data_IF_308422126596
#
_entry.id   IF_308422126596
#
_cell.length_a   1.000
_cell.length_b   1.000
_cell.length_c   1.000
_cell.angle_alpha   90.00
_cell.angle_beta   90.00
_cell.angle_gamma   90.00
#
_symmetry.space_group_name_H-M   'P 1'
#
loop_
_entity.id
_entity.type
_entity.pdbx_description
1 polymer ?
#
# COMPACT_ATOMS: atom_id res chain seq x y z
N UNK A 1 34.68 67.20 37.68
CA UNK A 1 36.12 67.99 38.40
C UNK A 1 37.49 67.06 37.78
N UNK A 2 38.66 67.54 37.73
CA UNK A 2 39.61 67.20 37.90
C UNK A 2 39.99 65.64 37.95
N UNK A 3 41.05 65.23 37.17
CA UNK A 3 42.18 65.90 36.37
C UNK A 3 42.95 64.96 36.98
N UNK A 4 44.24 65.02 35.35
CA UNK A 4 44.98 64.26 35.31
C UNK A 4 45.95 64.29 36.37
N UNK A 5 46.77 62.32 36.45
CA UNK A 5 48.00 61.83 37.10
C UNK A 5 48.53 60.68 36.40
N UNK A 6 49.34 60.61 35.54
CA UNK A 6 50.99 60.72 35.63
C UNK A 6 51.20 59.62 36.39
N UNK A 7 51.87 58.55 35.98
CA UNK A 7 53.42 58.54 36.12
C UNK A 7 53.67 57.03 35.72
N UNK A 8 55.19 56.96 35.16
CA UNK A 8 56.81 56.45 35.51
C UNK A 8 56.68 55.16 35.59
N UNK A 9 57.23 54.46 33.84
CA UNK A 9 58.40 54.55 33.55
C UNK A 9 59.43 53.38 34.07
N UNK A 10 59.79 52.65 32.97
CA UNK A 10 61.15 51.81 33.08
C UNK A 10 61.09 50.68 32.85
N UNK A 11 62.10 50.27 31.97
CA UNK A 11 62.89 49.06 32.06
C UNK A 11 61.71 48.08 31.46
N UNK A 12 62.33 47.65 29.60
CA UNK A 12 63.67 47.18 29.30
C UNK A 12 64.18 45.62 29.75
N UNK A 13 63.84 45.01 28.54
CA UNK A 13 64.78 43.64 28.47
C UNK A 13 63.37 42.77 27.27
N UNK A 14 64.08 41.50 26.61
CA UNK A 14 65.00 41.91 25.44
C UNK A 14 64.65 40.77 24.56
N UNK A 15 63.80 40.70 23.38
CA UNK A 15 64.95 39.85 22.16
C UNK A 15 64.14 38.22 22.23
N UNK A 16 63.24 38.06 21.53
CA UNK A 16 62.93 36.75 20.68
C UNK A 16 62.03 36.98 19.40
N UNK A 17 62.54 36.36 18.21
CA UNK A 17 61.70 36.82 17.03
C UNK A 17 60.85 35.60 16.71
N UNK A 18 59.56 35.75 15.98
CA UNK A 18 58.82 35.05 15.30
C UNK A 18 58.40 35.21 14.13
N UNK A 19 58.09 35.65 13.59
CA UNK A 19 57.70 36.02 11.43
C UNK A 19 56.04 35.92 11.60
N UNK A 20 55.70 36.65 10.51
CA UNK A 20 54.38 37.44 10.80
C UNK A 20 53.35 36.07 10.48
N UNK A 21 52.09 36.59 11.39
CA UNK A 21 50.67 35.99 10.99
C UNK A 21 49.87 37.22 9.57
N UNK A 22 49.88 36.85 8.52
CA UNK A 22 48.80 37.46 8.37
C UNK A 22 47.30 36.76 7.70
N UNK A 23 47.04 37.52 8.64
CA UNK A 23 45.08 38.44 8.53
C UNK A 23 44.36 36.95 7.87
N UNK A 24 43.02 36.55 9.10
CA UNK A 24 41.88 36.04 8.85
C UNK A 24 40.94 37.01 7.71
N UNK A 25 41.22 35.81 6.32
CA UNK A 25 39.79 36.82 5.85
C UNK A 25 38.85 35.62 5.22
N UNK A 26 37.69 35.97 6.09
CA UNK A 26 36.31 35.05 5.79
C UNK A 26 35.89 34.71 4.03
N UNK A 27 35.88 33.94 3.49
CA UNK A 27 34.84 33.87 2.34
C UNK A 27 34.07 32.33 2.46
N UNK A 28 32.80 32.18 2.54
CA UNK A 28 32.17 30.78 3.43
C UNK A 28 31.61 30.16 1.56
N UNK A 29 31.68 28.85 1.62
CA UNK A 29 31.31 28.30 0.42
C UNK A 29 30.78 27.31 0.43
N UNK A 30 29.58 26.47 0.55
CA UNK A 30 28.90 25.70 -0.06
C UNK A 30 29.09 23.82 0.88
N UNK A 31 28.12 23.91 1.26
CA UNK A 31 27.27 22.68 1.27
C UNK A 31 27.73 21.53 0.50
N UNK A 32 27.68 20.50 1.39
CA UNK A 32 27.18 18.60 0.73
C UNK A 32 26.79 18.44 2.41
N UNK A 33 25.90 17.15 2.24
CA UNK A 33 25.44 16.56 3.73
C UNK A 33 25.71 15.22 3.87
N UNK A 34 26.02 15.16 5.12
CA UNK A 34 25.55 13.81 5.62
C UNK A 34 25.42 12.62 4.90
N UNK A 35 26.42 11.98 4.92
CA UNK A 35 27.42 10.47 4.38
C UNK A 35 26.59 9.53 5.77
N UNK A 36 25.00 9.75 4.81
CA UNK A 36 24.32 8.21 5.54
C UNK A 36 24.73 7.04 4.99
N UNK A 37 25.29 6.30 5.67
CA UNK A 37 25.45 5.19 5.74
C UNK A 37 24.94 4.17 4.50
N UNK A 38 25.63 3.53 3.78
CA UNK A 38 25.82 3.17 2.73
C UNK A 38 26.10 1.20 3.16
N UNK A 39 24.60 1.00 3.70
CA UNK A 39 25.02 -0.78 3.57
C UNK A 39 25.19 -1.35 2.59
N UNK A 40 26.32 -1.86 2.42
CA UNK A 40 26.31 -2.67 1.21
C UNK A 40 25.83 -3.84 2.13
N UNK A 41 24.50 -4.30 0.75
CA UNK A 41 23.85 -5.01 1.11
C UNK A 41 24.72 -6.46 0.24
N UNK A 42 25.31 -7.41 1.09
CA UNK A 42 26.24 -8.36 0.21
C UNK A 42 24.95 -9.36 -0.91
N UNK A 43 25.57 -9.62 -1.86
CA UNK A 43 24.61 -10.42 -2.56
C UNK A 43 24.78 -11.53 -1.69
N UNK A 44 23.96 -12.30 -1.30
CA UNK A 44 23.90 -13.20 -0.71
C UNK A 44 22.33 -13.74 -0.36
N UNK A 45 22.56 -14.77 -1.41
CA UNK A 45 21.28 -15.91 -1.27
C UNK A 45 20.01 -15.41 -1.57
N UNK A 46 19.82 -15.29 -3.30
CA UNK A 46 18.29 -15.38 -3.67
C UNK A 46 17.69 -16.93 -3.17
N UNK A 47 17.05 -17.11 -2.63
CA UNK A 47 16.14 -18.20 -2.18
C UNK A 47 15.40 -18.54 -3.77
N UNK A 48 15.64 -19.25 -4.42
CA UNK A 48 14.77 -19.49 -5.74
C UNK A 48 12.98 -19.46 -5.32
N UNK A 49 12.89 -19.18 -4.31
CA UNK A 49 11.29 -18.70 -3.51
C UNK A 49 11.15 -17.21 -3.70
N UNK A 50 12.30 -16.56 -3.42
CA UNK A 50 11.93 -15.12 -3.53
C UNK A 50 11.90 -14.67 -5.20
N UNK A 51 12.80 -15.23 -5.84
CA UNK A 51 12.82 -15.28 -7.43
C UNK A 51 10.92 -15.92 -7.51
N UNK A 52 10.46 -17.00 -7.24
CA UNK A 52 9.43 -17.13 -7.46
C UNK A 52 8.07 -16.16 -7.03
N UNK A 53 7.89 -15.81 -5.93
CA UNK A 53 7.31 -15.10 -5.29
C UNK A 53 7.16 -13.60 -6.47
N UNK A 54 8.16 -12.88 -6.43
CA UNK A 54 8.53 -12.00 -7.57
C UNK A 54 7.65 -12.39 -8.50
N UNK A 55 7.93 -13.28 -9.06
CA UNK A 55 7.23 -13.50 -10.59
C UNK A 55 6.31 -14.06 -10.40
N UNK A 56 5.51 -14.56 -9.10
CA UNK A 56 3.92 -14.68 -9.38
C UNK A 56 3.14 -13.03 -9.24
N UNK A 57 3.53 -11.87 -8.04
CA UNK A 57 3.84 -10.77 -8.06
C UNK A 57 3.68 -9.75 -9.39
N UNK A 58 4.19 -10.25 -10.43
CA UNK A 58 4.32 -9.55 -11.12
C UNK A 58 3.28 -9.84 -12.59
N UNK A 59 3.30 -10.97 -12.16
CA UNK A 59 1.71 -11.92 -12.78
C UNK A 59 0.31 -11.25 -12.55
N UNK A 60 0.65 -11.01 -11.22
CA UNK A 60 -0.75 -10.74 -10.17
C UNK A 60 -0.87 -9.37 -10.48
N UNK A 61 0.53 -8.11 -10.94
CA UNK A 61 0.07 -6.88 -11.02
C UNK A 61 -0.28 -6.69 -12.62
N UNK A 62 0.20 -7.41 -13.24
CA UNK A 62 -0.24 -7.43 -15.10
C UNK A 62 -1.88 -7.55 -14.98
N UNK A 63 -2.37 -8.86 -14.35
CA UNK A 63 -3.94 -9.34 -14.29
C UNK A 63 -4.76 -7.91 -13.51
N UNK A 64 -4.03 -7.22 -12.73
CA UNK A 64 -5.03 -6.48 -12.13
C UNK A 64 -4.51 -5.19 -12.97
N UNK A 65 -3.58 -4.65 -13.93
CA UNK A 65 -3.66 -3.47 -14.47
C UNK A 65 -4.91 -3.56 -15.49
N UNK A 66 -4.97 -4.95 -15.86
CA UNK A 66 -5.85 -5.45 -16.91
C UNK A 66 -7.45 -5.34 -16.53
N UNK A 67 -7.56 -5.68 -15.43
CA UNK A 67 -8.84 -5.86 -14.74
C UNK A 67 -9.33 -4.92 -13.35
N UNK A 68 -8.64 -4.10 -12.89
CA UNK A 68 -8.43 -3.59 -11.88
C UNK A 68 -8.50 -4.36 -10.43
N UNK A 69 -8.50 -5.69 -10.78
CA UNK A 69 -8.90 -6.33 -9.43
C UNK A 69 -8.23 -7.59 -9.58
N UNK A 70 -7.62 -8.19 -8.19
CA UNK A 70 -7.13 -9.53 -7.80
C UNK A 70 -7.84 -10.66 -8.00
N UNK A 71 -9.48 -10.53 -8.51
CA UNK A 71 -10.68 -11.29 -7.96
C UNK A 71 -10.18 -12.82 -9.04
N UNK A 72 -9.05 -13.60 -9.32
CA UNK A 72 -8.63 -14.24 -10.09
C UNK A 72 -8.85 -15.62 -9.83
N UNK A 73 -9.43 -16.58 -10.76
CA UNK A 73 -10.11 -17.94 -10.60
C UNK A 73 -9.10 -18.37 -10.18
N UNK A 74 -8.47 -19.60 -9.86
CA UNK A 74 -8.07 -20.73 -9.60
C UNK A 74 -7.21 -21.40 -11.11
N UNK A 75 -8.33 -21.62 -11.61
CA UNK A 75 -7.63 -22.03 -13.12
C UNK A 75 -7.03 -20.95 -13.65
N UNK A 76 -7.18 -19.36 -13.75
CA UNK A 76 -6.47 -19.13 -14.65
C UNK A 76 -5.22 -19.13 -14.67
N UNK A 77 -5.09 -18.57 -16.68
CA UNK A 77 -3.60 -18.32 -16.25
C UNK A 77 -3.55 -16.98 -16.90
N UNK A 78 -2.25 -16.15 -16.92
CA UNK A 78 -1.64 -15.25 -18.10
C UNK A 78 -0.38 -15.51 -18.39
N UNK A 79 -0.22 -15.79 -19.80
CA UNK A 79 0.63 -15.80 -20.40
C UNK A 79 1.59 -17.07 -20.38
N UNK A 80 0.71 -18.16 -20.32
CA UNK A 80 0.81 -19.54 -19.56
C UNK A 80 1.07 -19.77 -18.00
N UNK A 81 1.28 -18.63 -17.37
CA UNK A 81 1.50 -18.63 -15.94
C UNK A 81 0.26 -19.12 -14.89
N UNK A 82 0.41 -19.69 -14.56
CA UNK A 82 -0.64 -20.28 -13.83
C UNK A 82 -1.18 -19.00 -12.46
N UNK A 83 -1.29 -17.92 -12.69
CA UNK A 83 -1.70 -16.38 -11.74
C UNK A 83 -2.66 -17.16 -10.85
N UNK A 84 -3.75 -17.88 -11.05
CA UNK A 84 -5.10 -18.19 -10.65
C UNK A 84 -4.69 -19.43 -9.48
N UNK A 85 -3.84 -19.97 -9.74
CA UNK A 85 -3.33 -21.52 -8.90
C UNK A 85 -2.14 -20.40 -8.08
N UNK A 86 -1.29 -19.77 -8.43
CA UNK A 86 -0.03 -18.96 -7.27
C UNK A 86 -1.04 -17.86 -6.63
N UNK A 87 -2.27 -17.19 -6.65
CA UNK A 87 -2.99 -16.27 -5.92
C UNK A 87 -3.27 -17.27 -4.89
N UNK A 88 -4.60 -18.27 -5.33
CA UNK A 88 -4.75 -19.48 -4.62
C UNK A 88 -4.21 -19.81 -3.50
N UNK A 89 -2.84 -19.83 -3.64
CA UNK A 89 -1.59 -20.40 -2.69
C UNK A 89 -1.28 -18.76 -1.87
N UNK A 90 -1.63 -18.13 -2.24
CA UNK A 90 -1.63 -16.58 -1.38
C UNK A 90 -2.49 -16.37 -0.51
N UNK A 91 -4.02 -16.83 -1.18
CA UNK A 91 -4.48 -16.59 -0.19
C UNK A 91 -4.74 -17.56 0.87
N UNK A 92 -4.53 -18.62 0.90
CA UNK A 92 -4.28 -19.94 1.94
C UNK A 92 -2.81 -19.79 2.75
N UNK A 93 -1.80 -18.89 2.52
CA UNK A 93 -0.92 -19.17 2.92
C UNK A 93 -1.15 -17.83 4.35
N UNK A 94 -0.37 -18.80 5.59
CA UNK A 94 -0.39 -18.40 6.49
C UNK A 94 1.24 -17.33 7.30
N UNK A 95 1.94 -17.72 6.22
CA UNK A 95 3.14 -17.58 6.26
C UNK A 95 3.71 -16.13 5.33
N UNK A 96 3.16 -15.62 5.12
CA UNK A 96 3.42 -14.36 3.86
C UNK A 96 3.82 -13.11 4.62
N UNK A 97 5.13 -12.90 4.46
CA UNK A 97 5.95 -11.52 5.04
C UNK A 97 4.74 -10.81 5.28
N UNK A 98 5.10 -9.57 6.56
CA UNK A 98 4.20 -8.13 6.61
C UNK A 98 4.30 -7.37 4.95
N UNK A 99 5.82 -7.91 4.12
CA UNK A 99 5.86 -6.98 2.95
C UNK A 99 5.11 -7.33 1.85
N UNK A 100 5.10 -8.78 1.92
CA UNK A 100 4.21 -9.69 1.03
C UNK A 100 2.68 -9.05 0.61
N UNK A 101 1.85 -9.29 2.09
CA UNK A 101 0.58 -8.66 2.07
C UNK A 101 0.74 -7.53 1.75
N UNK A 102 1.33 -6.32 2.43
CA UNK A 102 1.62 -5.08 2.18
C UNK A 102 1.37 -4.55 0.76
N UNK A 103 2.32 -5.41 -0.36
CA UNK A 103 2.22 -5.19 -1.60
C UNK A 103 0.73 -5.95 -2.37
N UNK A 104 0.51 -6.35 -2.02
CA UNK A 104 -0.69 -7.20 -2.47
C UNK A 104 -1.79 -6.73 -2.08
N UNK A 105 -2.15 -5.94 -0.61
CA UNK A 105 -3.34 -5.11 -0.48
C UNK A 105 -3.14 -3.78 -1.22
N UNK A 106 -2.12 -3.22 -1.20
CA UNK A 106 -1.51 -2.28 -2.45
C UNK A 106 -2.13 -2.56 -3.98
N UNK A 107 -2.52 -3.81 -4.20
CA UNK A 107 -3.20 -3.84 -5.43
C UNK A 107 -4.20 -4.24 -5.63
N UNK A 108 -4.61 -4.74 -4.28
CA UNK A 108 -6.42 -4.96 -3.88
C UNK A 108 -6.64 -5.13 -2.50
N UNK A 109 -7.11 -4.89 -2.03
CA UNK A 109 -7.11 -4.98 -0.32
C UNK A 109 -8.59 -5.86 -0.65
N UNK A 110 -9.16 -6.32 -1.75
CA UNK A 110 -9.98 -6.92 -1.52
C UNK A 110 -9.24 -9.06 -2.08
N UNK A 111 -8.24 -9.00 -1.92
CA UNK A 111 -7.34 -10.38 -2.75
C UNK A 111 -7.30 -11.67 -1.93
N UNK A 112 -7.50 -11.19 -0.35
CA UNK A 112 -8.10 -12.65 0.44
C UNK A 112 -9.17 -13.21 0.37
N UNK A 113 -10.08 -12.21 -0.60
CA UNK A 113 -11.77 -12.68 -0.59
C UNK A 113 -11.87 -13.96 -1.49
N UNK A 114 -12.88 -14.91 -1.36
CA UNK A 114 -12.81 -15.69 -2.89
C UNK A 114 -13.43 -15.28 -3.81
N UNK A 115 -12.60 -15.11 -5.19
CA UNK A 115 -12.57 -14.99 -6.51
C UNK A 115 -14.19 -14.24 -6.75
N UNK A 116 -14.68 -15.42 -6.57
CA UNK A 116 -16.29 -15.47 -7.41
C UNK A 116 -17.37 -14.52 -6.35
N UNK A 117 -17.09 -14.56 -5.05
CA UNK A 117 -17.77 -13.60 -4.33
C UNK A 117 -17.45 -12.26 -4.35
N UNK A 118 -15.53 -11.96 -3.91
CA UNK A 118 -15.16 -10.69 -4.73
C UNK A 118 -15.72 -9.89 -6.29
N UNK A 119 -15.80 -10.94 -7.08
CA UNK A 119 -16.10 -10.48 -8.63
C UNK A 119 -18.07 -9.99 -8.62
N UNK A 120 -18.42 -10.72 -7.71
CA UNK A 120 -19.95 -10.71 -7.22
C UNK A 120 -19.75 -9.21 -6.72
N UNK A 121 -19.60 -9.15 -5.50
CA UNK A 121 -19.47 -8.16 -4.77
C UNK A 121 -18.85 -6.59 -5.59
N UNK A 122 -18.23 -7.10 -6.01
CA UNK A 122 -17.27 -5.87 -7.29
C UNK A 122 -18.78 -5.15 -8.20
N UNK A 123 -19.45 -6.25 -9.04
CA UNK A 123 -20.74 -6.05 -9.47
C UNK A 123 -21.69 -5.56 -8.52
N UNK A 124 -22.04 -5.61 -7.70
CA UNK A 124 -23.09 -5.20 -7.12
C UNK A 124 -22.62 -3.59 -6.80
N UNK A 125 -21.60 -3.40 -6.46
CA UNK A 125 -20.74 -1.82 -6.37
C UNK A 125 -21.09 -1.29 -7.31
N UNK A 126 -20.65 -1.72 -8.62
CA UNK A 126 -20.61 -0.94 -10.00
C UNK A 126 -22.92 -0.48 -10.32
N UNK A 127 -23.74 -2.03 -9.82
CA UNK A 127 -24.64 -1.30 -9.94
C UNK A 127 -25.29 -0.67 -9.17
N UNK A 128 -24.74 -0.36 -7.58
CA UNK A 128 -25.33 0.90 -7.16
C UNK A 128 -24.85 2.67 -7.70
N UNK A 129 -23.00 2.42 -8.07
CA UNK A 129 -22.90 3.63 -8.53
C UNK A 129 -23.59 3.37 -9.95
N UNK A 130 -24.37 2.44 -10.77
CA UNK A 130 -25.28 3.25 -11.75
C UNK A 130 -26.69 3.66 -11.14
N UNK A 131 -26.89 3.71 -9.79
CA UNK A 131 -28.11 4.03 -9.38
C UNK A 131 -29.36 3.00 -9.06
N UNK A 132 -28.74 1.99 -9.03
CA UNK A 132 -29.44 0.54 -8.45
C UNK A 132 -29.47 0.77 -6.85
N UNK A 133 -30.44 0.30 -6.42
CA UNK A 133 -31.25 0.37 -4.98
C UNK A 133 -30.56 -1.93 -4.41
N UNK A 134 -30.19 -1.66 -3.53
CA UNK A 134 -29.89 -3.04 -2.56
C UNK A 134 -31.50 -3.45 -2.32
N UNK A 135 -32.44 -2.97 -2.40
CA UNK A 135 -34.04 -3.24 -2.05
C UNK A 135 -34.80 -3.30 -3.07
N UNK A 136 -35.58 -4.27 -3.03
CA UNK A 136 -36.87 -4.86 -3.79
C UNK A 136 -36.50 -6.62 -4.23
N UNK A 137 -36.88 -6.34 -5.47
CA UNK A 137 -37.58 -8.20 -6.01
C UNK A 137 -35.99 -8.95 -5.93
N UNK A 138 -35.88 -10.32 -5.72
CA UNK A 138 -34.85 -11.22 -6.10
C UNK A 138 -33.75 -11.07 -7.21
N UNK A 139 -34.99 -11.60 -8.06
CA UNK A 139 -34.95 -11.44 -9.74
C UNK A 139 -34.25 -10.00 -10.37
N UNK A 140 -34.15 -8.66 -9.66
CA UNK A 140 -33.90 -7.81 -10.73
C UNK A 140 -32.89 -7.90 -11.47
N UNK A 141 -32.79 -7.36 -12.54
CA UNK A 141 -31.41 -7.42 -13.47
C UNK A 141 -30.49 -6.52 -13.20
N UNK A 142 -29.27 -6.54 -13.11
CA UNK A 142 -28.20 -5.67 -13.13
C UNK A 142 -28.39 -4.25 -14.15
N UNK A 143 -28.24 -3.75 -13.38
CA UNK A 143 -27.81 -1.95 -14.14
C UNK A 143 -26.29 -1.71 -15.08
N UNK A 144 -26.26 -0.96 -15.50
CA UNK A 144 -25.30 -0.54 -16.97
C UNK A 144 -24.89 -1.75 -17.91
N UNK A 145 -23.47 -2.16 -17.94
CA UNK A 145 -23.48 -2.81 -18.74
C UNK A 145 -23.43 -4.73 -18.31
N UNK A 146 -24.09 -4.64 -17.45
CA UNK A 146 -24.20 -5.87 -16.50
C UNK A 146 -25.31 -6.36 -16.80
N UNK A 147 -26.57 -6.97 -17.76
CA UNK A 147 -27.76 -7.59 -16.97
C UNK A 147 -28.04 -9.09 -16.86
N UNK A 148 -26.87 -9.53 -16.99
CA UNK A 148 -26.84 -11.01 -16.51
C UNK A 148 -26.89 -11.38 -14.60
N UNK A 149 -26.04 -10.50 -14.45
CA UNK A 149 -25.97 -10.14 -12.79
C UNK A 149 -27.55 -9.92 -11.94
N UNK A 150 -27.69 -11.02 -11.46
CA UNK A 150 -28.95 -10.73 -10.60
C UNK A 150 -28.58 -10.10 -8.94
N UNK A 151 -28.60 -8.64 -8.71
CA UNK A 151 -28.58 -8.36 -6.97
C UNK A 151 -28.94 -9.08 -6.27
N UNK A 152 -30.22 -8.86 -6.21
CA UNK A 152 -31.17 -9.69 -5.27
C UNK A 152 -31.22 -11.00 -5.15
N UNK A 153 -30.78 -11.88 -6.36
CA UNK A 153 -30.77 -13.42 -5.94
C UNK A 153 -29.23 -13.24 -4.94
N UNK A 154 -28.01 -12.69 -5.44
CA UNK A 154 -26.88 -12.42 -4.16
C UNK A 154 -26.72 -12.40 -3.21
N UNK A 155 -27.95 -11.17 -2.93
CA UNK A 155 -27.87 -10.93 -1.60
C UNK A 155 -28.67 -11.82 -0.43
N UNK A 156 -29.85 -12.54 -0.81
CA UNK A 156 -30.46 -13.33 -0.72
C UNK A 156 -29.73 -14.56 -0.30
N UNK A 157 -28.74 -14.85 -1.20
CA UNK A 157 -27.85 -15.98 -0.99
C UNK A 157 -26.82 -15.83 -0.21
N UNK A 158 -26.34 -14.39 -0.01
CA UNK A 158 -25.17 -14.06 1.24
C UNK A 158 -26.21 -14.17 2.88
N UNK A 159 -27.65 -13.45 3.02
CA UNK A 159 -28.80 -13.60 3.75
C UNK A 159 -28.72 -15.10 4.55
N UNK A 160 -28.88 -15.86 3.63
CA UNK A 160 -28.82 -17.42 3.70
C UNK A 160 -27.77 -18.34 4.14
N UNK A 161 -26.22 -17.52 3.58
CA UNK A 161 -25.06 -18.15 4.06
C UNK A 161 -24.68 -17.38 5.31
N UNK A 162 -25.07 -16.12 5.64
CA UNK A 162 -25.32 -15.24 7.37
C UNK A 162 -26.21 -16.44 7.94
N UNK A 163 -27.56 -16.94 7.93
CA UNK A 163 -27.67 -17.77 8.88
C UNK A 163 -27.23 -19.32 8.79
N UNK A 164 -26.50 -19.40 7.96
CA UNK A 164 -25.97 -21.17 7.80
C UNK A 164 -24.49 -20.93 8.62
N UNK A 165 -23.63 -19.77 8.91
CA UNK A 165 -22.73 -19.18 9.59
C UNK A 165 -21.44 -20.07 8.37
N UNK A 166 -21.78 -19.83 7.33
CA UNK A 166 -20.81 -19.88 6.31
C UNK A 166 -19.55 -18.59 6.16
N UNK A 167 -20.39 -17.40 6.16
CA UNK A 167 -20.29 -15.83 5.89
C UNK A 167 -18.80 -15.76 7.09
N UNK A 168 -17.85 -15.44 6.31
CA UNK A 168 -16.71 -14.71 7.45
C UNK A 168 -16.91 -13.54 7.52
N UNK A 169 -16.30 -13.34 9.09
CA UNK A 169 -16.75 -11.80 9.28
C UNK A 169 -16.04 -10.93 8.74
N UNK A 170 -14.98 -10.81 7.96
CA UNK A 170 -14.69 -9.96 6.92
C UNK A 170 -15.80 -9.82 6.00
N UNK A 171 -16.32 -10.85 5.43
CA UNK A 171 -17.54 -10.82 4.27
C UNK A 171 -19.18 -9.73 4.53
N UNK A 172 -19.09 -10.11 6.33
CA UNK A 172 -20.16 -9.94 6.77
C UNK A 172 -19.69 -8.60 7.20
N UNK A 173 -18.99 -8.01 7.81
CA UNK A 173 -18.40 -6.29 7.76
C UNK A 173 -18.30 -5.54 6.48
N UNK A 174 -18.16 -6.23 5.63
CA UNK A 174 -18.17 -5.65 4.07
C UNK A 174 -19.70 -5.69 3.68
N UNK A 175 -20.68 -6.34 3.99
CA UNK A 175 -22.01 -6.08 3.34
C UNK A 175 -22.89 -5.67 4.33
N UNK A 176 -22.83 -5.09 5.60
CA UNK A 176 -22.70 -4.32 6.51
C UNK A 176 -22.27 -2.59 6.16
N UNK A 177 -21.02 -2.45 5.78
CA UNK A 177 -20.70 -1.61 5.71
C UNK A 177 -21.56 -0.88 4.15
N UNK A 178 -21.67 -1.87 3.83
CA UNK A 178 -22.34 -1.60 1.81
C UNK A 178 -23.69 -1.45 2.72
N UNK A 179 -24.25 -1.77 3.13
CA UNK A 179 -26.16 -1.56 3.70
C UNK A 179 -25.82 -0.02 4.02
N UNK A 180 -24.70 0.34 5.08
CA UNK A 180 -24.96 1.35 5.57
C UNK A 180 -24.71 2.48 4.49
N UNK A 181 -23.81 2.38 3.72
CA UNK A 181 -23.74 3.35 2.85
C UNK A 181 -25.02 3.82 1.60
N UNK A 182 -25.87 2.72 1.67
CA UNK A 182 -26.30 2.95 0.37
C UNK A 182 -27.99 3.63 1.48
N UNK A 183 -28.47 2.97 2.85
CA UNK A 183 -28.90 4.33 3.32
C UNK A 183 -28.33 5.74 3.81
N UNK A 184 -27.25 5.70 3.51
CA UNK A 184 -26.86 7.44 3.93
C UNK A 184 -27.25 8.17 2.19
N UNK A 185 -27.27 7.31 1.31
CA UNK A 185 -27.30 7.86 -0.23
C UNK A 185 -28.85 8.01 -0.44
N UNK A 186 -29.40 7.43 0.03
CA UNK A 186 -31.11 7.34 0.05
C UNK A 186 -31.58 8.85 0.90
N UNK A 187 -31.03 9.12 1.91
CA UNK A 187 -31.44 10.30 2.25
C UNK A 187 -31.24 11.71 1.95
#
# INVERSE_FOLDING_TARGET
MTGSSSSSRSRRTRFGPGTPHPRRTRRPSRSSPDRRRATQARPGHWSKNANAWERGYAYAAAFHHTHGHLAIPATAKLDDYAVGAWMRRQRKADNLTGDQVARLDGLDELWRLEPDWNRSYRRLLAYLAAGGTLDGPANRIGLGDDPAFRPGTWLRKQDKARTDGKLTDHQAALLDALTRHAETVAC
#
